data_IF_125398115573
#
_entry.id   IF_125398115573
#
_cell.length_a   1.000
_cell.length_b   1.000
_cell.length_c   1.000
_cell.angle_alpha   90.00
_cell.angle_beta   90.00
_cell.angle_gamma   90.00
#
_symmetry.space_group_name_H-M   'P 1'
#
loop_
_entity.id
_entity.type
_entity.pdbx_description
1 polymer ?
#
# COMPACT_ATOMS: atom_id res chain seq x y z
N UNK A 1 -18.16 -19.06 -1.03
CA UNK A 1 -16.49 -19.93 -1.30
C UNK A 1 -15.76 -18.19 -1.14
N UNK A 2 -14.81 -18.72 -1.08
CA UNK A 2 -13.45 -18.24 -0.31
C UNK A 2 -12.77 -17.71 -1.76
N UNK A 3 -12.46 -15.97 -2.00
CA UNK A 3 -11.96 -15.66 -3.65
C UNK A 3 -9.96 -15.96 -3.18
N UNK A 4 -9.78 -16.45 -4.34
CA UNK A 4 -8.61 -16.68 -4.81
C UNK A 4 -7.90 -15.90 -5.14
N UNK A 5 -6.51 -15.60 -4.45
CA UNK A 5 -5.68 -14.51 -5.24
C UNK A 5 -4.20 -14.97 -5.80
N UNK A 6 -4.19 -14.69 -6.88
CA UNK A 6 -2.74 -15.11 -7.42
C UNK A 6 -1.90 -14.30 -8.25
N UNK A 7 -0.61 -13.92 -7.66
CA UNK A 7 0.30 -12.67 -8.30
C UNK A 7 0.11 -12.76 -9.33
N UNK A 8 -0.16 -11.41 -9.74
CA UNK A 8 -0.86 -10.92 -11.63
C UNK A 8 0.98 -11.14 -12.46
N UNK A 9 1.79 -10.54 -12.00
CA UNK A 9 3.21 -10.16 -12.54
C UNK A 9 2.66 -9.00 -13.06
N UNK A 10 3.50 -8.38 -13.96
CA UNK A 10 3.01 -7.27 -14.44
C UNK A 10 2.26 -6.79 -15.49
N UNK A 11 0.99 -5.95 -14.76
CA UNK A 11 -0.13 -5.59 -15.60
C UNK A 11 0.61 -4.80 -16.63
N UNK A 12 -0.45 -4.89 -17.97
CA UNK A 12 -0.37 -3.83 -19.21
C UNK A 12 -0.01 -2.43 -18.41
N UNK A 13 0.48 -1.99 -19.28
CA UNK A 13 1.15 -0.57 -18.97
C UNK A 13 -0.67 0.24 -19.19
N UNK A 14 -1.20 -0.03 -19.83
CA UNK A 14 -2.42 1.22 -19.57
C UNK A 14 -2.92 0.81 -18.06
N UNK A 15 -2.69 0.16 -17.50
CA UNK A 15 -3.45 -0.36 -16.44
C UNK A 15 -2.62 0.05 -14.77
N UNK A 16 -1.52 0.42 -15.08
CA UNK A 16 -0.65 0.77 -13.98
C UNK A 16 -0.37 2.45 -14.65
N UNK A 17 -0.20 2.64 -15.36
CA UNK A 17 0.75 4.02 -15.65
C UNK A 17 -0.43 5.29 -15.20
N UNK A 18 0.42 5.66 -14.90
CA UNK A 18 -0.56 7.11 -14.33
C UNK A 18 -1.67 6.99 -12.90
N UNK A 19 -1.77 6.01 -12.56
CA UNK A 19 -2.70 5.92 -11.77
C UNK A 19 -2.38 6.30 -10.29
N UNK A 20 -3.53 6.56 -9.42
CA UNK A 20 -3.63 7.02 -7.89
C UNK A 20 -4.51 5.82 -7.29
N UNK A 21 -4.12 5.79 -6.13
CA UNK A 21 -5.23 4.91 -5.06
C UNK A 21 -5.91 6.47 -4.14
N UNK A 22 -7.18 6.35 -4.19
CA UNK A 22 -8.72 6.90 -3.15
C UNK A 22 -8.46 6.04 -2.24
N UNK A 23 -8.87 6.02 -0.87
CA UNK A 23 -9.02 5.24 -0.01
C UNK A 23 -9.96 6.27 0.81
N UNK A 24 -11.39 5.64 1.06
CA UNK A 24 -12.07 6.01 2.23
C UNK A 24 -11.57 5.74 3.33
N UNK A 25 -11.40 6.35 4.99
CA UNK A 25 -10.91 5.46 5.89
C UNK A 25 -11.78 6.32 6.74
N UNK A 26 -12.21 5.52 8.39
CA UNK A 26 -12.78 6.00 9.17
C UNK A 26 -12.15 7.78 9.27
N UNK A 27 -11.25 7.96 9.24
CA UNK A 27 -10.57 9.86 9.54
C UNK A 27 -10.85 10.52 8.44
N UNK A 28 -10.91 9.98 7.33
CA UNK A 28 -11.33 10.59 5.74
C UNK A 28 -10.61 9.61 4.85
N UNK A 29 -10.21 11.04 4.20
CA UNK A 29 -9.95 10.35 2.59
C UNK A 29 -8.44 10.76 2.47
N UNK A 30 -7.80 9.23 2.02
CA UNK A 30 -6.23 9.52 1.60
C UNK A 30 -6.10 9.52 -0.06
N UNK A 31 -5.28 10.20 -0.41
CA UNK A 31 -4.81 9.75 -1.94
C UNK A 31 -3.40 9.71 -2.26
N UNK A 32 -3.05 8.33 -2.35
CA UNK A 32 -1.49 8.60 -3.15
C UNK A 32 -1.21 7.53 -4.67
N UNK A 33 -0.25 8.51 -5.13
CA UNK A 33 0.03 8.75 -6.71
C UNK A 33 0.75 6.68 -7.17
N UNK A 34 0.48 6.19 -8.23
CA UNK A 34 1.54 4.63 -7.95
C UNK A 34 3.19 5.39 -8.55
N UNK A 35 4.02 4.98 -8.35
CA UNK A 35 4.95 4.62 -9.06
C UNK A 35 5.33 3.43 -9.93
N UNK A 36 5.02 2.99 -10.86
CA UNK A 36 4.88 2.21 -11.70
C UNK A 36 5.94 2.00 -12.66
N UNK A 37 7.07 2.80 -12.77
CA UNK A 37 8.00 2.60 -13.16
C UNK A 37 9.26 1.89 -12.58
N UNK A 38 9.55 2.65 -11.26
CA UNK A 38 10.21 2.51 -10.12
C UNK A 38 9.87 0.97 -9.62
N UNK A 39 8.48 0.54 -9.37
CA UNK A 39 8.29 -0.71 -8.64
C UNK A 39 6.94 -1.29 -9.43
N UNK A 40 7.46 -1.95 -10.39
CA UNK A 40 6.07 -2.10 -11.49
C UNK A 40 5.20 -3.45 -10.84
N UNK A 41 6.18 -4.26 -10.50
CA UNK A 41 5.52 -5.62 -10.09
C UNK A 41 4.41 -5.33 -8.82
N UNK A 42 5.05 -4.01 -7.58
CA UNK A 42 4.66 -3.83 -6.61
C UNK A 42 3.00 -3.30 -7.25
N UNK A 43 3.33 -2.52 -8.07
CA UNK A 43 2.62 -1.35 -8.65
C UNK A 43 1.33 -2.28 -9.09
N UNK A 44 1.45 -3.30 -9.66
CA UNK A 44 0.58 -3.97 -10.36
C UNK A 44 0.03 -4.85 -9.68
N UNK A 45 0.84 -5.30 -8.50
CA UNK A 45 -0.45 -6.42 -7.37
C UNK A 45 -0.87 -5.42 -6.72
N UNK A 46 -0.76 -4.09 -6.46
CA UNK A 46 -1.49 -3.49 -5.30
C UNK A 46 -3.17 -3.08 -6.50
N UNK A 47 -2.67 -2.69 -7.69
CA UNK A 47 -3.94 -2.17 -8.52
C UNK A 47 -4.67 -3.37 -8.99
N UNK A 48 -3.83 -4.55 -8.86
CA UNK A 48 -4.97 -6.37 -9.02
C UNK A 48 -5.90 -6.23 -7.96
N UNK A 49 -5.09 -6.05 -6.72
CA UNK A 49 -6.32 -6.09 -5.43
C UNK A 49 -6.80 -5.56 -5.04
N UNK A 50 -6.88 -4.16 -5.58
CA UNK A 50 -7.59 -3.07 -5.29
C UNK A 50 -8.91 -3.46 -6.01
N UNK A 51 -8.77 -3.45 -7.52
CA UNK A 51 -9.99 -3.63 -8.61
C UNK A 51 -10.32 -4.71 -7.48
N UNK A 52 -9.44 -5.67 -7.16
CA UNK A 52 -10.64 -6.92 -6.91
C UNK A 52 -11.35 -6.84 -5.44
N UNK A 53 -11.21 -5.58 -4.77
CA UNK A 53 -12.02 -5.55 -3.68
C UNK A 53 -11.47 -5.68 -2.46
N UNK A 54 -9.84 -6.36 -2.61
CA UNK A 54 -9.21 -7.25 -1.72
C UNK A 54 -9.40 -5.95 -0.39
N UNK A 55 -8.66 -4.65 -0.31
CA UNK A 55 -8.23 -4.01 0.63
C UNK A 55 -9.48 -3.77 1.51
N UNK A 56 -11.25 -3.39 0.55
CA UNK A 56 -12.45 -2.91 1.55
C UNK A 56 -12.78 -3.77 2.57
N UNK A 57 -13.05 -2.80 3.35
CA UNK A 57 -13.04 -3.18 4.78
C UNK A 57 -11.71 -3.42 5.77
N UNK A 58 -10.57 -3.97 5.58
CA UNK A 58 -9.64 -3.58 6.15
C UNK A 58 -8.71 -2.83 7.03
N UNK A 59 -8.35 -3.18 8.16
CA UNK A 59 -7.95 -2.27 8.74
C UNK A 59 -6.11 -2.35 8.95
N UNK A 60 -6.33 -0.46 9.42
CA UNK A 60 -4.83 -0.77 9.96
C UNK A 60 -4.28 -0.64 10.92
N UNK A 61 -4.16 -2.09 11.27
CA UNK A 61 -3.88 -3.28 12.35
C UNK A 61 -1.79 -2.48 13.47
N UNK A 62 -1.33 -1.90 13.03
CA UNK A 62 -0.39 -1.56 13.42
C UNK A 62 0.09 0.49 13.42
N UNK A 63 -0.23 0.86 14.09
CA UNK A 63 0.39 2.63 13.97
C UNK A 63 1.28 2.54 15.64
N UNK A 64 2.19 3.55 14.71
CA UNK A 64 3.48 3.57 15.49
C UNK A 64 3.78 5.42 15.33
N UNK A 65 3.16 6.04 16.30
CA UNK A 65 3.08 7.78 16.45
C UNK A 65 5.00 7.72 15.69
N UNK A 66 4.81 8.74 14.86
CA UNK A 66 5.93 9.46 14.31
C UNK A 66 6.85 8.90 13.56
N UNK A 67 6.15 7.57 13.65
CA UNK A 67 6.96 6.38 12.38
C UNK A 67 6.10 6.18 11.18
N UNK A 68 5.43 4.81 11.12
CA UNK A 68 4.27 4.52 10.43
C UNK A 68 2.95 4.39 11.01
N UNK A 69 1.85 4.51 9.98
CA UNK A 69 0.81 3.18 9.97
C UNK A 69 0.95 2.37 9.29
N UNK A 70 0.27 0.64 9.15
CA UNK A 70 0.40 0.11 8.36
C UNK A 70 -0.90 -0.54 8.16
N UNK A 71 -1.20 -1.14 7.90
CA UNK A 71 -2.30 -2.17 7.03
C UNK A 71 -2.35 -3.16 6.09
N UNK A 72 -3.64 -3.48 5.17
CA UNK A 72 -3.84 -4.42 4.39
C UNK A 72 -3.37 -5.53 4.81
N UNK A 73 -3.75 -6.30 6.22
CA UNK A 73 -3.31 -8.12 6.68
C UNK A 73 -4.95 -8.32 6.47
N UNK A 74 -5.69 -9.11 5.93
CA UNK A 74 -7.03 -9.72 5.80
C UNK A 74 -7.14 -9.99 7.14
N UNK A 75 -6.15 -10.67 7.82
CA UNK A 75 -6.51 -11.25 9.48
C UNK A 75 -5.89 -10.32 10.55
N UNK A 76 -5.93 -8.66 10.10
CA UNK A 76 -5.32 -7.80 10.91
C UNK A 76 -4.39 -8.33 12.04
N UNK A 77 -3.40 -8.89 11.93
CA UNK A 77 -2.76 -9.48 13.13
C UNK A 77 -1.15 -9.21 12.84
N UNK A 78 -0.77 -8.56 11.46
CA UNK A 78 0.35 -8.60 10.79
C UNK A 78 1.27 -9.81 10.63
N UNK A 79 0.40 -10.99 10.36
CA UNK A 79 0.64 -12.01 9.35
C UNK A 79 0.43 -12.66 8.62
N UNK A 80 -1.24 -12.00 7.87
CA UNK A 80 -1.77 -12.30 6.77
C UNK A 80 -1.36 -12.08 5.39
N UNK A 81 -2.05 -12.17 4.55
CA UNK A 81 -1.71 -11.50 2.98
C UNK A 81 -2.94 -12.27 1.98
N UNK A 82 -2.39 -11.83 0.80
CA UNK A 82 -3.49 -12.40 -0.56
C UNK A 82 -3.07 -13.96 -0.72
N UNK A 83 -2.65 -15.05 0.17
CA UNK A 83 -2.30 -16.31 -0.22
C UNK A 83 -1.31 -16.18 -1.07
N UNK A 84 -0.07 -15.39 -1.18
CA UNK A 84 0.93 -15.90 -2.51
C UNK A 84 2.06 -14.73 -1.51
N UNK A 85 3.17 -15.13 -1.84
CA UNK A 85 4.15 -13.61 -1.81
C UNK A 85 5.21 -13.12 -3.11
N UNK A 86 5.78 -12.19 -3.30
CA UNK A 86 6.45 -11.82 -4.04
C UNK A 86 7.85 -11.09 -3.94
N UNK A 87 8.85 -11.01 -4.44
CA UNK A 87 9.85 -10.77 -4.91
C UNK A 87 10.22 -8.82 -4.44
N UNK A 88 11.05 -8.52 -3.97
CA UNK A 88 11.26 -7.02 -4.07
C UNK A 88 11.47 -6.42 -4.78
N UNK A 89 11.41 -4.90 -4.65
CA UNK A 89 12.09 -4.14 -6.42
C UNK A 89 13.04 -3.75 -5.50
N UNK A 90 13.42 -2.83 -6.87
CA UNK A 90 14.62 -1.88 -6.04
C UNK A 90 14.65 -0.44 -5.80
N UNK A 91 14.63 -0.51 -4.41
CA UNK A 91 14.03 1.23 -3.63
C UNK A 91 15.34 2.36 -4.32
N UNK A 92 14.40 3.38 -4.87
CA UNK A 92 15.20 4.37 -5.45
C UNK A 92 15.16 5.41 -4.95
N UNK A 93 14.29 5.57 -3.43
CA UNK A 93 13.69 6.46 -2.95
C UNK A 93 14.09 7.02 -1.54
N UNK A 94 14.42 7.54 -1.14
CA UNK A 94 14.37 7.81 0.77
C UNK A 94 12.96 7.70 1.28
N UNK A 95 12.44 6.90 3.20
CA UNK A 95 11.45 7.12 3.19
C UNK A 95 10.93 8.35 3.99
N UNK A 96 10.52 9.13 3.40
CA UNK A 96 10.10 10.40 3.38
C UNK A 96 8.30 10.72 4.30
N UNK A 97 8.43 11.11 4.64
CA UNK A 97 6.97 11.38 4.78
C UNK A 97 5.97 11.24 4.17
N UNK A 98 4.64 10.46 3.96
CA UNK A 98 3.96 10.38 2.79
C UNK A 98 4.47 8.90 2.17
N UNK A 99 5.52 8.87 2.02
CA UNK A 99 6.30 7.43 1.02
C UNK A 99 5.25 6.43 1.68
N UNK A 100 4.93 5.29 0.63
CA UNK A 100 3.79 4.51 0.68
C UNK A 100 4.52 3.15 0.19
N UNK A 101 5.21 2.07 0.77
CA UNK A 101 5.89 0.77 1.33
C UNK A 101 5.20 -0.43 1.18
N UNK A 102 5.88 -1.31 0.82
CA UNK A 102 5.47 -2.58 1.19
C UNK A 102 5.69 -3.22 2.41
N UNK A 103 5.06 -3.79 3.43
CA UNK A 103 5.54 -4.26 4.32
C UNK A 103 6.09 -5.97 3.97
N UNK A 104 7.02 -6.50 4.76
CA UNK A 104 7.37 -7.63 4.53
C UNK A 104 7.96 -8.08 5.90
N UNK A 105 8.12 -9.91 5.68
CA UNK A 105 9.26 -10.76 6.96
C UNK A 105 10.14 -10.92 6.73
N UNK A 106 11.09 -10.30 5.98
CA UNK A 106 12.26 -10.53 5.11
C UNK A 106 11.84 -10.31 3.33
N UNK A 107 13.83 -10.96 2.91
CA UNK A 107 13.28 -10.77 1.25
C UNK A 107 12.78 -11.54 0.89
N UNK A 108 12.11 -10.72 -0.03
CA UNK A 108 11.15 -11.33 -1.01
C UNK A 108 9.50 -11.97 -0.67
N UNK A 109 9.25 -11.34 0.02
CA UNK A 109 8.24 -11.50 1.12
C UNK A 109 6.97 -10.99 1.01
N UNK A 110 6.71 -9.96 0.17
CA UNK A 110 5.75 -9.02 0.15
C UNK A 110 4.36 -9.77 -0.63
N UNK A 111 3.51 -9.34 0.45
CA UNK A 111 1.81 -9.49 -0.39
C UNK A 111 0.93 -8.36 -0.12
N UNK A 112 0.22 -8.52 0.60
CA UNK A 112 -0.73 -7.11 1.15
C UNK A 112 -0.60 -6.28 1.60
N UNK A 113 0.10 -6.16 2.76
CA UNK A 113 0.25 -5.23 3.45
C UNK A 113 1.55 -4.18 3.02
N UNK A 114 1.13 -2.61 3.80
CA UNK A 114 1.93 -1.99 3.24
C UNK A 114 1.72 -0.67 4.57
N UNK A 115 3.07 0.30 4.38
CA UNK A 115 3.00 1.00 5.36
C UNK A 115 3.29 2.83 4.77
N UNK A 116 2.81 3.42 5.41
CA UNK A 116 3.20 5.03 4.83
C UNK A 116 3.43 5.59 5.72
N UNK A 117 4.95 6.49 5.77
CA UNK A 117 5.44 7.62 6.36
C UNK A 117 4.71 8.00 6.91
N UNK A 118 4.67 9.15 8.38
CA UNK A 118 4.56 9.67 9.21
C UNK A 118 5.51 10.99 9.06
N UNK A 119 6.65 10.41 9.10
CA UNK A 119 7.96 11.08 9.61
C UNK A 119 9.24 11.02 8.23
N UNK A 120 9.96 11.88 7.77
CA UNK A 120 10.91 11.32 7.76
C UNK A 120 11.89 10.46 8.16
N UNK A 121 12.50 9.84 7.96
CA UNK A 121 13.13 8.40 8.84
C UNK A 121 14.09 7.58 7.82
N UNK A 122 15.55 7.66 8.39
CA UNK A 122 16.29 7.02 7.58
C UNK A 122 16.04 5.52 7.74
N UNK A 123 15.76 4.04 7.01
CA UNK A 123 15.59 3.17 6.96
C UNK A 123 16.34 2.58 5.98
N UNK A 124 16.76 1.79 6.62
CA UNK A 124 17.77 0.27 5.06
C UNK A 124 16.51 0.21 4.14
N UNK A 125 17.25 -0.18 3.19
CA UNK A 125 16.25 0.01 1.41
C UNK A 125 15.38 -1.77 1.67
N UNK A 126 15.23 -2.34 2.39
CA UNK A 126 13.98 -3.67 2.64
C UNK A 126 13.38 -3.27 2.00
N UNK A 127 12.35 -2.10 1.89
CA UNK A 127 10.93 -2.30 1.48
C UNK A 127 10.74 -1.98 0.41
N UNK A 128 10.09 -2.16 -0.65
CA UNK A 128 9.72 -1.40 -1.85
C UNK A 128 9.15 -0.27 -1.53
N UNK A 129 9.45 0.80 -2.13
CA UNK A 129 8.63 2.47 -2.53
C UNK A 129 7.86 1.78 -3.51
N UNK A 130 6.58 1.70 -3.69
CA UNK A 130 6.02 1.90 -4.63
C UNK A 130 4.59 3.00 -4.40
N UNK A 131 4.49 4.13 -4.25
CA UNK A 131 4.08 5.12 -4.08
C UNK A 131 4.15 6.37 -2.83
N UNK A 132 3.04 7.37 -3.16
CA UNK A 132 3.45 8.94 -1.82
C UNK A 132 2.10 9.43 -1.97
N UNK A 133 1.36 10.00 -0.39
CA UNK A 133 0.49 10.67 -0.59
C UNK A 133 0.72 12.09 -1.22
N UNK A 134 -0.21 11.95 -2.32
CA UNK A 134 -0.63 13.86 -2.82
C UNK A 134 -1.79 14.06 -1.92
N UNK A 135 -3.08 13.64 -1.26
CA UNK A 135 -3.81 14.25 -0.55
C UNK A 135 -4.14 13.91 0.71
N UNK A 136 -4.40 14.04 1.79
CA UNK A 136 -4.73 13.84 3.14
C UNK A 136 -3.65 13.34 4.10
N UNK A 137 -2.74 13.97 4.17
CA UNK A 137 -1.74 13.46 4.90
C UNK A 137 -1.99 13.76 6.34
N UNK A 138 -2.93 14.88 6.25
CA UNK A 138 -3.35 15.26 7.97
C UNK A 138 -4.28 14.25 8.46
N UNK A 139 -5.10 13.49 7.16
CA UNK A 139 -5.71 12.02 7.49
C UNK A 139 -5.22 11.29 8.18
N UNK A 140 -3.75 10.98 7.62
CA UNK A 140 -2.89 9.94 7.73
C UNK A 140 -2.14 9.83 9.02
N UNK A 141 -2.00 11.30 9.93
CA UNK A 141 -1.59 11.99 11.13
C UNK A 141 -2.96 11.37 11.88
N UNK A 142 -4.19 10.85 11.36
CA UNK A 142 -4.93 11.13 12.90
C UNK A 142 -5.42 9.62 12.70
N UNK A 143 -5.10 8.85 12.04
CA UNK A 143 -5.25 7.08 11.51
C UNK A 143 -4.57 6.39 13.08
N UNK A 144 -5.38 5.40 13.70
CA UNK A 144 -5.81 5.08 14.86
C UNK A 144 -5.71 3.31 14.42
N UNK A 145 -5.25 2.41 15.48
CA UNK A 145 -5.16 1.04 14.99
C UNK A 145 -6.62 0.40 15.30
N UNK A 146 -7.17 -0.07 14.36
CA UNK A 146 -8.65 -0.43 14.11
C UNK A 146 -9.56 0.63 12.95
N UNK A 147 -9.13 1.78 13.00
CA UNK A 147 -9.91 2.42 11.38
C UNK A 147 -9.63 2.01 10.70
N UNK A 148 -10.62 1.71 9.64
CA UNK A 148 -10.97 1.21 8.98
C UNK A 148 -11.04 1.60 7.04
N UNK A 149 -10.52 0.49 5.95
CA UNK A 149 -10.41 1.15 4.54
C UNK A 149 -12.00 1.10 4.25
N UNK A 150 -12.85 1.87 4.51
CA UNK A 150 -14.18 1.45 3.82
C UNK A 150 -13.79 1.11 2.28
N UNK A 151 -13.75 1.99 1.12
CA UNK A 151 -13.32 2.06 0.12
C UNK A 151 -11.79 2.20 -0.11
N UNK A 152 -11.51 1.17 -1.09
CA UNK A 152 -10.37 1.50 -2.17
C UNK A 152 -10.13 1.28 -3.25
N UNK A 153 -10.01 2.03 -4.11
CA UNK A 153 -10.25 2.05 -5.51
C UNK A 153 -9.17 2.53 -6.41
N UNK A 154 -8.51 2.53 -7.71
CA UNK A 154 -7.35 2.85 -8.29
C UNK A 154 -8.56 3.75 -9.42
N UNK A 155 -7.60 4.75 -9.73
CA UNK A 155 -8.28 5.65 -10.80
C UNK A 155 -7.43 6.68 -11.22
N UNK A 156 -7.62 7.14 -12.72
CA UNK A 156 -6.32 7.77 -13.76
C UNK A 156 -5.91 8.93 -12.36
N UNK A 157 -4.76 9.45 -12.32
CA UNK A 157 -4.01 10.64 -11.60
C UNK A 157 -4.71 11.79 -12.22
N UNK A 158 -5.00 13.06 -11.55
CA UNK A 158 -4.93 14.30 -11.88
C UNK A 158 -4.17 14.86 -12.72
N UNK A 159 -4.52 15.50 -13.39
CA UNK A 159 -2.92 16.15 -14.21
C UNK A 159 -2.81 17.89 -13.77
#
# INVERSE_FOLDING_TARGET
MEKQWSFPGVLPENQIQNRQIRMQTTKGEIVFELFDKEAPKTVSNFVYLTKGGFYDGLTFHRVVPGFVIQGGDPNGTGTGGPGYRFEDEPVKRAYDRGIVAMANAGPNTNGSQFFIMLQDTPLDPLYTVFGKVTKGMDVVDQIRVGDVMSSVIVEARAK
#
